data_IF_492696612528
#
_entry.id   IF_492696612528
#
_cell.length_a   1.000
_cell.length_b   1.000
_cell.length_c   1.000
_cell.angle_alpha   90.00
_cell.angle_beta   90.00
_cell.angle_gamma   90.00
#
_symmetry.space_group_name_H-M   'P 1'
#
loop_
_entity.id
_entity.type
_entity.pdbx_description
1 polymer ?
#
# COMPACT_ATOMS: atom_id res chain seq x y z
N UNK A 1 -17.19 -12.21 -8.79
CA UNK A 1 -16.12 -13.43 -9.08
C UNK A 1 -14.74 -13.01 -8.31
N UNK A 2 -14.02 -14.09 -7.43
CA UNK A 2 -12.55 -13.53 -7.14
C UNK A 2 -11.94 -14.01 -8.58
N UNK A 3 -10.97 -13.06 -8.97
CA UNK A 3 -10.02 -13.39 -9.56
C UNK A 3 -8.64 -12.95 -9.53
N UNK A 4 -7.76 -13.37 -10.03
CA UNK A 4 -6.14 -13.33 -9.64
C UNK A 4 -5.94 -12.14 -10.36
N UNK A 5 -5.31 -11.08 -9.07
CA UNK A 5 -4.73 -10.11 -9.94
C UNK A 5 -3.15 -10.27 -9.29
N UNK A 6 -1.80 -9.70 -9.60
CA UNK A 6 -0.82 -9.54 -9.72
C UNK A 6 -0.24 -8.29 -9.11
N UNK A 7 0.86 -8.45 -7.58
CA UNK A 7 1.02 -6.80 -7.42
C UNK A 7 2.62 -6.96 -7.71
N UNK A 8 3.32 -6.17 -8.58
CA UNK A 8 4.88 -5.80 -8.23
C UNK A 8 5.60 -4.93 -8.06
N UNK A 9 6.25 -5.19 -7.09
CA UNK A 9 7.26 -4.41 -6.22
C UNK A 9 8.70 -4.90 -6.03
N UNK A 10 9.73 -3.91 -6.46
CA UNK A 10 10.88 -4.25 -6.22
C UNK A 10 11.44 -5.90 -6.93
N UNK A 11 10.91 -5.84 -8.12
CA UNK A 11 11.12 -7.05 -8.75
C UNK A 11 10.62 -8.23 -7.96
N UNK A 12 10.17 -8.10 -7.33
CA UNK A 12 9.27 -9.49 -6.28
C UNK A 12 7.42 -9.35 -7.09
N UNK A 13 7.28 -10.46 -7.19
CA UNK A 13 5.41 -10.16 -7.68
C UNK A 13 4.62 -11.25 -6.58
N UNK A 14 3.88 -10.75 -6.12
CA UNK A 14 2.92 -11.43 -5.09
C UNK A 14 1.42 -11.49 -6.25
N UNK A 15 1.16 -12.71 -5.91
CA UNK A 15 -0.06 -13.32 -6.35
C UNK A 15 -1.02 -12.82 -5.27
N UNK A 16 -2.21 -12.05 -6.16
CA UNK A 16 -3.53 -12.01 -4.86
C UNK A 16 -4.95 -12.10 -5.81
N UNK A 17 -5.26 -13.35 -4.84
CA UNK A 17 -6.82 -13.88 -5.23
C UNK A 17 -7.94 -12.71 -4.86
N UNK A 18 -8.56 -11.53 -5.51
CA UNK A 18 -9.72 -10.67 -5.03
C UNK A 18 -10.49 -10.69 -6.08
N UNK A 19 -11.81 -9.93 -5.65
CA UNK A 19 -13.19 -9.46 -6.09
C UNK A 19 -12.76 -8.21 -7.05
N UNK A 20 -11.97 -7.24 -6.56
CA UNK A 20 -11.58 -5.94 -7.20
C UNK A 20 -10.27 -5.36 -7.12
N UNK A 21 -10.04 -4.51 -7.37
CA UNK A 21 -8.41 -4.27 -7.57
C UNK A 21 -8.60 -3.47 -5.87
N UNK A 22 -9.58 -2.65 -5.65
CA UNK A 22 -9.16 -2.27 -3.79
C UNK A 22 -9.00 -3.43 -2.79
N UNK A 23 -9.71 -4.43 -3.26
CA UNK A 23 -9.62 -5.72 -2.41
C UNK A 23 -8.22 -6.07 -2.75
N UNK A 24 -7.66 -6.09 -3.63
CA UNK A 24 -6.29 -7.13 -4.00
C UNK A 24 -5.30 -6.07 -3.36
N UNK A 25 -5.40 -4.69 -3.58
CA UNK A 25 -4.33 -3.89 -2.86
C UNK A 25 -4.56 -4.01 -0.63
N UNK A 26 -5.60 -3.82 -0.61
CA UNK A 26 -5.88 -4.75 0.97
C UNK A 26 -5.64 -5.47 1.14
N UNK A 27 -5.97 -6.74 0.65
CA UNK A 27 -5.36 -8.38 1.11
C UNK A 27 -3.93 -7.96 0.68
N UNK A 28 -2.94 -7.31 -0.45
CA UNK A 28 -1.81 -7.21 0.31
C UNK A 28 -1.10 -6.47 1.27
N UNK A 29 -1.66 -5.29 1.33
CA UNK A 29 -1.27 -4.17 2.67
C UNK A 29 -1.53 -5.20 3.90
N UNK A 30 -2.97 -5.72 4.02
CA UNK A 30 -2.80 -6.95 5.31
C UNK A 30 -2.16 -7.65 5.48
N UNK A 31 -1.23 -8.50 4.29
CA UNK A 31 0.01 -9.38 4.20
C UNK A 31 0.91 -8.54 4.96
N UNK A 32 1.48 -7.92 4.78
CA UNK A 32 2.65 -6.77 4.88
C UNK A 32 2.02 -6.73 6.54
N UNK A 33 0.91 -6.14 7.09
CA UNK A 33 0.71 -6.11 8.46
C UNK A 33 0.83 -6.77 9.29
N UNK A 34 0.45 -7.95 8.80
CA UNK A 34 0.47 -9.57 9.22
C UNK A 34 2.35 -10.16 9.13
N UNK A 35 3.07 -9.92 8.65
CA UNK A 35 4.40 -10.07 8.45
C UNK A 35 4.26 -10.99 7.62
N UNK A 36 3.69 -11.40 6.88
CA UNK A 36 4.12 -12.34 5.82
C UNK A 36 4.83 -11.66 4.23
N UNK A 37 4.82 -11.25 4.51
CA UNK A 37 5.65 -9.90 3.10
C UNK A 37 5.90 -8.63 3.87
N UNK A 38 7.49 -8.84 4.08
CA UNK A 38 8.90 -8.42 4.57
C UNK A 38 8.73 -7.10 4.11
N UNK A 39 8.24 -5.88 4.55
CA UNK A 39 9.20 -4.18 4.30
C UNK A 39 10.10 -4.42 3.30
N UNK A 40 10.69 -4.75 3.07
CA UNK A 40 12.17 -4.75 2.50
C UNK A 40 11.82 -4.94 1.46
N UNK A 41 10.81 -5.61 1.01
CA UNK A 41 10.53 -6.11 -0.46
C UNK A 41 9.20 -5.08 -1.33
N UNK A 42 8.75 -3.83 -0.14
CA UNK A 42 8.04 -3.14 -0.55
C UNK A 42 8.90 -1.76 -1.32
N UNK A 43 8.11 -1.77 -2.60
CA UNK A 43 8.75 -0.41 -2.78
C UNK A 43 8.20 1.08 -2.86
N UNK A 44 8.30 2.30 -3.33
CA UNK A 44 7.70 3.18 -3.43
C UNK A 44 5.91 3.47 -3.99
N UNK A 45 6.13 2.38 -4.99
CA UNK A 45 5.28 2.57 -6.34
C UNK A 45 5.25 0.98 -6.08
N UNK A 46 4.23 0.63 -6.18
CA UNK A 46 3.59 -0.94 -6.75
C UNK A 46 3.17 -0.86 -7.78
N UNK A 47 2.83 -2.03 -8.47
CA UNK A 47 2.21 -2.05 -9.86
C UNK A 47 1.30 -3.06 -9.78
N UNK A 48 0.06 -3.35 -9.55
CA UNK A 48 -1.25 -4.19 -9.47
C UNK A 48 -1.25 -4.24 -11.25
N UNK A 49 -1.59 -5.82 -11.92
CA UNK A 49 -2.09 -5.97 -12.99
C UNK A 49 -3.12 -6.86 -12.75
N UNK A 50 -4.03 -6.37 -13.70
CA UNK A 50 -5.30 -6.73 -14.01
C UNK A 50 -5.26 -7.42 -15.62
N UNK A 51 -5.08 -8.24 -16.24
CA UNK A 51 -4.40 -9.17 -17.14
C UNK A 51 -3.75 -8.13 -18.13
N UNK A 52 -3.79 -7.41 -19.34
CA UNK A 52 -2.76 -6.40 -19.73
C UNK A 52 -2.83 -5.40 -19.33
N UNK A 53 -3.71 -4.41 -18.26
CA UNK A 53 -3.75 -3.97 -17.37
C UNK A 53 -2.91 -3.34 -16.10
N UNK A 54 -2.46 -2.02 -16.08
CA UNK A 54 -1.81 -1.80 -14.77
C UNK A 54 -1.64 -0.42 -14.75
N UNK A 55 -1.86 -0.80 -12.99
CA UNK A 55 -2.31 0.45 -12.15
C UNK A 55 -1.45 0.75 -11.03
N UNK A 56 -0.60 1.77 -10.87
CA UNK A 56 0.11 1.82 -9.80
C UNK A 56 -0.55 2.41 -8.84
N UNK A 57 0.43 2.10 -7.50
CA UNK A 57 -0.27 2.76 -6.43
C UNK A 57 0.80 3.10 -5.59
N UNK A 58 0.79 4.23 -4.67
CA UNK A 58 2.04 4.64 -3.63
C UNK A 58 2.19 3.89 -2.58
N UNK A 59 2.96 3.49 -1.83
CA UNK A 59 2.73 2.71 -0.86
C UNK A 59 2.66 3.51 0.83
N UNK A 60 3.83 4.31 0.59
CA UNK A 60 4.39 4.87 2.03
C UNK A 60 2.90 5.29 2.30
N UNK A 61 1.89 6.23 1.81
CA UNK A 61 1.02 6.92 2.78
C UNK A 61 0.02 5.42 3.37
N UNK A 62 0.07 4.38 2.64
CA UNK A 62 -1.07 3.36 3.10
C UNK A 62 -0.10 3.09 3.88
N UNK A 63 1.17 2.48 4.07
CA UNK A 63 1.93 1.81 5.51
C UNK A 63 1.55 2.73 6.63
N UNK A 64 1.47 3.90 6.70
CA UNK A 64 1.72 4.89 6.98
C UNK A 64 -0.18 4.89 7.95
N UNK A 65 -1.08 5.42 6.99
CA UNK A 65 -2.58 5.38 7.37
C UNK A 65 -2.60 3.20 8.33
N UNK A 66 -1.90 2.46 7.75
CA UNK A 66 -2.12 1.36 8.69
C UNK A 66 -1.83 1.09 9.85
N UNK A 67 -0.64 2.11 10.78
CA UNK A 67 0.05 1.93 11.40
C UNK A 67 1.25 0.98 11.17
N UNK A 68 1.26 0.78 10.12
CA UNK A 68 2.95 -0.38 9.63
C UNK A 68 4.36 0.38 10.08
N UNK A 69 4.05 1.76 9.47
CA UNK A 69 4.88 2.88 10.11
C UNK A 69 4.99 3.88 10.82
N UNK A 70 6.00 4.36 11.15
CA UNK A 70 5.42 5.89 11.87
C UNK A 70 5.58 7.01 11.15
N UNK A 71 5.16 8.17 11.90
CA UNK A 71 5.08 9.21 11.08
C UNK A 71 6.64 9.83 10.69
N UNK A 72 7.84 9.85 11.30
CA UNK A 72 9.65 9.95 11.21
C UNK A 72 9.46 9.16 10.41
N UNK A 73 9.44 7.89 9.89
CA UNK A 73 9.65 6.79 8.90
C UNK A 73 8.96 7.35 7.74
N UNK A 74 7.48 7.63 7.68
CA UNK A 74 7.17 7.99 6.77
C UNK A 74 7.86 9.53 6.00
N UNK A 75 7.62 10.68 7.10
CA UNK A 75 8.44 11.42 6.63
C UNK A 75 9.85 11.72 5.36
N UNK A 76 10.31 10.89 6.18
CA UNK A 76 11.98 10.28 5.96
C UNK A 76 11.49 9.76 4.56
N UNK A 77 10.92 8.74 4.12
CA UNK A 77 10.31 8.20 3.25
C UNK A 77 9.97 9.28 1.67
N UNK A 78 8.88 10.12 2.47
CA UNK A 78 8.28 11.14 1.33
C UNK A 78 9.66 12.11 0.70
N UNK A 79 10.81 12.03 1.67
CA UNK A 79 11.39 13.53 1.38
C UNK A 79 12.69 12.95 0.72
N UNK A 80 13.35 11.35 1.01
CA UNK A 80 14.11 10.60 0.11
C UNK A 80 13.64 10.61 -1.33
N UNK A 81 12.21 10.29 -1.37
CA UNK A 81 11.49 10.13 -2.88
C UNK A 81 11.93 11.66 -3.58
N UNK A 82 11.26 12.34 -3.21
CA UNK A 82 10.91 13.68 -3.78
C UNK A 82 11.45 15.37 -3.52
N UNK A 83 12.51 14.97 -2.47
CA UNK A 83 13.56 16.20 -1.57
C UNK A 83 12.45 16.80 -1.17
N UNK A 84 13.10 17.97 -0.62
CA UNK A 84 12.79 19.58 0.34
C UNK A 84 12.53 19.27 1.80
N UNK A 85 11.95 19.91 2.50
CA UNK A 85 12.10 19.48 3.86
C UNK A 85 10.82 19.19 4.63
N UNK A 86 10.79 18.41 5.77
CA UNK A 86 10.18 17.91 7.21
C UNK A 86 8.71 17.98 6.83
N UNK A 87 8.17 19.45 6.76
CA UNK A 87 7.32 20.29 6.84
C UNK A 87 6.51 19.72 5.69
N UNK A 88 7.15 20.15 4.75
CA UNK A 88 6.66 19.90 2.87
C UNK A 88 6.61 18.44 2.84
N UNK A 89 7.23 17.54 2.94
CA UNK A 89 7.32 16.16 3.29
C UNK A 89 5.89 15.68 4.35
N UNK A 90 5.74 16.40 5.42
CA UNK A 90 4.27 15.81 5.95
C UNK A 90 2.88 16.34 5.19
N UNK A 91 3.22 17.30 4.63
CA UNK A 91 2.00 17.78 4.09
C UNK A 91 1.65 17.32 2.86
N UNK A 92 2.76 16.97 1.52
CA UNK A 92 2.39 15.83 0.61
C UNK A 92 1.90 14.14 1.70
N UNK A 93 2.61 13.36 2.20
CA UNK A 93 1.88 12.62 3.18
C UNK A 93 0.28 12.96 3.73
N UNK A 94 -0.02 13.41 4.24
CA UNK A 94 -1.20 14.38 4.65
C UNK A 94 -1.74 13.82 3.60
N UNK A 95 -1.72 14.95 2.16
CA UNK A 95 -2.62 15.22 1.20
C UNK A 95 -2.48 13.68 0.58
N UNK A 96 -1.63 13.10 0.53
CA UNK A 96 -1.75 11.66 -0.31
C UNK A 96 -2.70 10.36 0.25
N UNK A 97 -2.43 10.47 1.71
CA UNK A 97 -2.95 9.85 2.65
C UNK A 97 -4.33 9.80 2.86
N UNK A 98 -4.85 10.94 2.27
CA UNK A 98 -6.12 11.52 2.54
C UNK A 98 -6.77 10.40 0.88
N UNK A 99 -6.43 10.68 0.33
CA UNK A 99 -7.08 9.95 -1.24
C UNK A 99 -6.94 8.50 -0.87
N UNK A 100 -5.64 8.12 0.12
CA UNK A 100 -5.61 6.49 0.13
C UNK A 100 -6.66 5.71 1.63
N UNK A 101 -6.97 7.10 2.00
CA UNK A 101 -8.11 6.44 3.45
C UNK A 101 -9.16 5.48 2.90
N UNK A 102 -9.71 4.90 1.82
CA UNK A 102 -10.43 3.77 1.73
C UNK A 102 -10.04 2.89 2.36
N UNK A 103 -8.43 2.81 1.97
CA UNK A 103 -7.55 1.31 2.44
C UNK A 103 -8.07 0.72 3.88
N UNK A 104 -8.21 1.81 4.82
CA UNK A 104 -8.37 1.65 6.14
C UNK A 104 -9.62 1.05 6.26
N UNK A 105 -10.74 0.97 5.52
CA UNK A 105 -12.26 0.29 5.79
C UNK A 105 -11.38 -0.74 4.98
N UNK A 106 -11.22 -1.19 3.86
CA UNK A 106 -11.18 -2.56 3.38
C UNK A 106 -10.14 -3.39 4.00
N UNK A 107 -9.21 -2.98 4.92
CA UNK A 107 -8.17 -3.64 4.92
C UNK A 107 -9.54 -4.52 6.84
N UNK A 108 -9.49 -3.28 7.07
CA UNK A 108 -10.51 -3.71 8.67
C UNK A 108 -11.76 -4.75 8.03
N UNK A 109 -12.34 -4.72 7.21
CA UNK A 109 -13.27 -5.43 6.67
C UNK A 109 -12.86 -7.22 6.95
N UNK A 110 -11.44 -7.02 6.11
CA UNK A 110 -10.64 -8.32 5.86
C UNK A 110 -10.79 -8.75 6.88
N UNK A 111 -10.10 -8.24 8.01
CA UNK A 111 -9.93 -8.35 9.46
C UNK A 111 -10.84 -9.04 10.29
N UNK A 112 -12.02 -8.33 9.84
CA UNK A 112 -13.76 -9.11 10.56
C UNK A 112 -14.31 -9.96 9.82
N UNK A 113 -13.91 -10.36 8.77
CA UNK A 113 -14.52 -11.32 7.93
C UNK A 113 -14.09 -12.99 7.31
N UNK A 114 -12.35 -12.78 8.66
CA UNK A 114 -11.68 -13.80 8.49
C UNK A 114 -11.81 -14.82 9.99
N UNK A 115 -12.89 -14.73 10.12
CA UNK A 115 -13.88 -16.10 11.07
C UNK A 115 -14.91 -16.71 10.28
#
# INVERSE_FOLDING_TARGET
MAKQFLIHTKGVVYPVKASTRNEAYAKFFLDIKQGKIPLKDVGQIIILKDGKDEYPFRTCPSLWLLGIIDTDTAILNIRTTIGGDDISALEMLAKTARQDRWIIGYVKRLEKGGK
#
